data_IF_665402588463
#
_entry.id   IF_665402588463
#
_cell.length_a   1.000
_cell.length_b   1.000
_cell.length_c   1.000
_cell.angle_alpha   90.00
_cell.angle_beta   90.00
_cell.angle_gamma   90.00
#
_symmetry.space_group_name_H-M   'P 1'
#
loop_
_entity.id
_entity.type
_entity.pdbx_description
1 polymer ?
#
# COMPACT_ATOMS: atom_id res chain seq x y z
N UNK A 1 36.31 48.36 -29.30
CA UNK A 1 34.98 48.49 -28.25
C UNK A 1 33.79 47.34 -28.30
N UNK A 2 33.70 46.87 -27.19
CA UNK A 2 32.72 45.73 -27.43
C UNK A 2 31.47 45.68 -28.26
N UNK A 3 30.55 45.40 -28.14
CA UNK A 3 29.17 44.89 -27.77
C UNK A 3 28.64 43.92 -28.52
N UNK A 4 28.74 42.63 -27.58
CA UNK A 4 28.10 41.29 -27.42
C UNK A 4 26.36 41.26 -27.87
N UNK A 5 26.12 40.77 -28.81
CA UNK A 5 24.82 40.30 -29.04
C UNK A 5 24.46 38.58 -28.51
N UNK A 6 24.06 38.55 -27.50
CA UNK A 6 22.84 37.62 -26.75
C UNK A 6 21.69 37.23 -27.42
N UNK A 7 21.71 35.96 -28.48
CA UNK A 7 20.76 35.80 -28.49
C UNK A 7 19.79 34.98 -27.55
N UNK A 8 18.43 35.59 -27.11
CA UNK A 8 17.49 34.40 -26.37
C UNK A 8 17.23 34.09 -27.08
N UNK A 9 17.42 32.70 -26.85
CA UNK A 9 16.78 31.45 -27.32
C UNK A 9 15.66 31.14 -26.52
N UNK A 10 14.33 31.01 -26.93
CA UNK A 10 13.17 31.19 -26.13
C UNK A 10 12.98 29.67 -25.97
N UNK A 11 12.93 28.93 -24.63
CA UNK A 11 12.89 27.83 -24.01
C UNK A 11 11.23 27.48 -24.23
N UNK A 12 10.96 26.19 -24.70
CA UNK A 12 9.45 25.80 -25.02
C UNK A 12 9.14 25.37 -23.60
N UNK A 13 8.08 25.64 -23.05
CA UNK A 13 7.16 25.21 -22.06
C UNK A 13 6.55 23.43 -22.13
N UNK A 14 6.85 22.64 -21.37
CA UNK A 14 6.38 21.60 -21.43
C UNK A 14 4.83 21.64 -21.56
N UNK A 15 4.05 20.91 -21.75
CA UNK A 15 2.45 20.82 -21.44
C UNK A 15 2.25 20.69 -20.32
N UNK A 16 1.11 20.91 -19.98
CA UNK A 16 0.03 21.07 -18.58
C UNK A 16 -0.27 19.67 -18.51
N UNK A 17 0.28 19.33 -17.53
CA UNK A 17 -0.84 17.68 -17.18
C UNK A 17 -2.37 18.67 -16.72
N UNK A 18 -2.96 17.14 -17.89
CA UNK A 18 -4.70 17.20 -17.41
C UNK A 18 -4.85 17.10 -16.02
N UNK A 19 -5.79 17.72 -15.53
CA UNK A 19 -6.18 17.56 -14.29
C UNK A 19 -7.63 16.75 -14.13
N UNK A 20 -7.39 15.77 -15.03
CA UNK A 20 -9.30 14.54 -14.70
C UNK A 20 -8.88 13.00 -14.95
N UNK A 21 -7.39 12.61 -13.85
CA UNK A 21 -7.50 11.65 -13.75
C UNK A 21 -8.59 11.37 -12.63
N UNK A 22 -10.02 11.28 -12.22
CA UNK A 22 -11.03 11.33 -11.62
C UNK A 22 -10.42 9.98 -10.58
N UNK A 23 -10.83 10.74 -9.25
CA UNK A 23 -10.63 9.76 -7.99
C UNK A 23 -11.95 8.89 -8.96
N UNK A 24 -11.55 7.67 -7.99
CA UNK A 24 -12.77 6.62 -8.15
C UNK A 24 -13.57 6.72 -7.26
N UNK A 25 -15.08 6.86 -7.63
CA UNK A 25 -16.09 7.51 -6.52
C UNK A 25 -16.24 6.21 -5.38
N UNK A 26 -16.16 6.75 -4.16
CA UNK A 26 -16.48 6.32 -2.88
C UNK A 26 -17.91 5.40 -3.44
N UNK A 27 -17.84 3.86 -2.65
CA UNK A 27 -19.27 3.45 -2.73
C UNK A 27 -18.92 2.47 -1.23
N UNK A 28 -19.47 3.01 -0.32
CA UNK A 28 -19.54 2.87 1.01
C UNK A 28 -19.38 1.27 1.33
N UNK A 29 -18.96 0.44 2.10
CA UNK A 29 -18.63 -0.26 2.54
C UNK A 29 -19.82 -0.90 3.59
N UNK A 30 -21.25 -1.45 3.43
CA UNK A 30 -21.80 -2.17 4.24
C UNK A 30 -21.29 -3.45 4.41
N UNK A 31 -21.09 -4.08 5.44
CA UNK A 31 -21.10 -5.58 5.76
C UNK A 31 -22.18 -6.00 6.90
N UNK A 32 -23.03 -6.78 5.75
CA UNK A 32 -23.57 -7.89 6.40
C UNK A 32 -23.48 -9.16 5.92
N UNK A 33 -23.61 -10.12 7.16
CA UNK A 33 -22.56 -11.49 6.38
C UNK A 33 -23.76 -12.58 7.45
N UNK A 34 -24.62 -13.01 6.15
CA UNK A 34 -25.47 -14.21 6.69
C UNK A 34 -25.27 -15.72 5.57
N UNK A 35 -25.06 -16.54 6.25
CA UNK A 35 -24.16 -17.68 5.67
C UNK A 35 -25.07 -18.31 4.51
N UNK A 36 -24.29 -19.66 3.70
CA UNK A 36 -24.65 -19.79 2.42
C UNK A 36 -25.65 -20.71 2.25
N UNK A 37 -26.29 -20.94 1.43
CA UNK A 37 -27.53 -22.24 0.81
C UNK A 37 -26.66 -22.87 -0.32
N UNK A 38 -26.40 -24.20 -0.17
CA UNK A 38 -26.26 -24.95 -1.73
C UNK A 38 -27.06 -24.68 -2.94
N UNK A 39 -26.60 -24.79 -4.07
CA UNK A 39 -27.30 -25.46 -5.18
C UNK A 39 -26.42 -25.52 -6.11
N UNK A 40 -25.87 -27.18 -6.51
CA UNK A 40 -25.65 -27.75 -8.09
C UNK A 40 -26.43 -27.29 -8.94
N UNK A 41 -25.99 -27.40 -10.25
CA UNK A 41 -25.91 -28.49 -11.90
C UNK A 41 -25.16 -27.83 -12.83
N UNK A 42 -25.18 -28.91 -13.41
CA UNK A 42 -23.71 -28.64 -14.58
C UNK A 42 -24.95 -29.03 -15.56
N UNK A 43 -24.08 -29.82 -17.13
CA UNK A 43 -23.89 -29.13 -18.09
C UNK A 43 -24.50 -29.50 -19.96
N UNK A 44 -24.14 -29.26 -20.72
CA UNK A 44 -24.68 -29.71 -22.36
C UNK A 44 -23.85 -29.33 -23.01
N UNK A 45 -23.15 -30.07 -24.00
CA UNK A 45 -22.75 -29.54 -25.09
C UNK A 45 -23.43 -30.05 -26.93
N UNK A 46 -22.77 -30.18 -28.00
CA UNK A 46 -21.71 -29.54 -28.69
C UNK A 46 -22.30 -29.64 -29.69
N UNK A 47 -21.90 -28.25 -31.13
CA UNK A 47 -22.55 -28.67 -31.70
C UNK A 47 -21.33 -28.04 -33.27
N UNK A 48 -21.18 -29.21 -33.43
CA UNK A 48 -19.95 -28.95 -35.06
C UNK A 48 -20.46 -29.10 -36.39
N UNK A 49 -19.72 -27.97 -37.34
CA UNK A 49 -19.81 -28.15 -38.82
C UNK A 49 -18.49 -27.55 -39.37
N UNK A 50 -17.89 -28.36 -40.51
CA UNK A 50 -16.68 -28.11 -40.90
C UNK A 50 -16.68 -27.12 -41.89
N UNK A 51 -15.75 -27.06 -43.23
CA UNK A 51 -15.43 -26.29 -44.03
C UNK A 51 -15.73 -27.23 -44.86
N UNK A 52 -15.63 -26.56 -46.73
CA UNK A 52 -14.42 -26.49 -47.41
C UNK A 52 -14.71 -25.72 -48.79
N UNK A 53 -13.55 -25.58 -49.70
CA UNK A 53 -13.29 -24.24 -49.86
C UNK A 53 -12.84 -23.87 -51.15
N UNK A 54 -12.23 -22.44 -51.63
CA UNK A 54 -11.15 -22.28 -52.79
C UNK A 54 -11.57 -21.02 -53.42
N UNK A 55 -10.40 -20.38 -54.02
CA UNK A 55 -10.19 -19.15 -54.64
C UNK A 55 -9.06 -18.28 -54.94
N UNK A 56 -7.62 -19.16 -55.14
CA UNK A 56 -7.29 -17.98 -55.52
C UNK A 56 -6.78 -17.75 -56.77
N UNK A 57 -6.17 -16.86 -57.86
CA UNK A 57 -4.95 -16.17 -58.36
C UNK A 57 -5.05 -15.02 -58.20
N UNK A 58 -4.43 -13.10 -57.75
CA UNK A 58 -3.57 -12.51 -58.48
C UNK A 58 -2.22 -11.96 -57.72
N UNK A 59 -0.93 -11.69 -58.54
CA UNK A 59 -0.05 -11.32 -57.50
C UNK A 59 -0.65 -9.63 -57.75
N UNK A 60 -0.14 -9.26 -56.63
CA UNK A 60 0.31 -7.48 -56.90
C UNK A 60 1.39 -7.47 -55.77
N UNK A 61 2.52 -7.07 -56.26
CA UNK A 61 3.61 -7.00 -55.35
C UNK A 61 3.71 -5.63 -54.20
N UNK A 62 4.12 -6.41 -53.31
CA UNK A 62 3.84 -5.24 -51.95
C UNK A 62 5.35 -5.22 -52.13
N UNK A 63 5.43 -3.68 -51.39
CA UNK A 63 6.92 -2.98 -50.88
C UNK A 63 7.21 -3.91 -49.51
N UNK A 64 8.50 -4.39 -49.46
CA UNK A 64 8.54 -4.91 -48.30
C UNK A 64 9.35 -3.83 -47.26
N UNK A 65 9.48 -4.76 -45.78
CA UNK A 65 9.15 -3.48 -44.84
C UNK A 65 10.12 -2.90 -44.65
N UNK A 66 10.30 -1.40 -44.42
CA UNK A 66 11.30 -0.65 -44.01
C UNK A 66 12.51 -1.80 -43.17
N UNK A 67 14.34 -1.27 -42.97
CA UNK A 67 15.28 -1.38 -42.31
C UNK A 67 14.22 -0.84 -40.60
N UNK A 68 14.97 -2.17 -40.14
CA UNK A 68 14.52 -1.58 -38.33
C UNK A 68 14.96 -0.04 -38.45
N UNK A 69 14.57 0.92 -37.91
CA UNK A 69 14.85 1.80 -37.57
C UNK A 69 16.53 1.59 -36.49
N UNK A 70 17.46 1.82 -36.76
CA UNK A 70 18.09 2.05 -35.41
C UNK A 70 18.06 3.31 -34.56
N UNK A 71 17.78 2.81 -33.32
CA UNK A 71 17.77 2.75 -32.12
C UNK A 71 19.11 3.48 -31.86
N UNK A 72 19.10 4.85 -31.87
CA UNK A 72 20.12 5.70 -31.50
C UNK A 72 19.97 5.60 -29.85
N UNK A 73 20.88 4.99 -29.47
CA UNK A 73 21.26 4.44 -28.03
C UNK A 73 20.41 5.37 -27.01
N UNK A 74 19.32 5.79 -26.43
CA UNK A 74 18.83 6.26 -25.42
C UNK A 74 19.11 6.08 -24.08
N UNK A 75 20.47 6.66 -23.78
CA UNK A 75 20.63 6.36 -22.17
C UNK A 75 19.62 6.44 -21.61
N UNK A 76 19.54 5.62 -20.76
CA UNK A 76 18.31 5.64 -19.43
C UNK A 76 18.55 7.19 -18.86
N UNK A 77 17.73 7.68 -18.52
CA UNK A 77 17.15 9.27 -18.06
C UNK A 77 17.03 8.94 -16.58
N UNK A 78 18.41 9.15 -15.82
CA UNK A 78 18.46 8.52 -14.37
C UNK A 78 16.71 9.24 -14.10
N UNK A 79 16.30 8.57 -12.90
CA UNK A 79 14.76 9.18 -12.17
C UNK A 79 15.06 9.96 -11.62
N UNK A 80 14.39 11.44 -11.72
CA UNK A 80 14.76 13.03 -10.88
C UNK A 80 15.40 12.57 -9.34
N UNK A 81 16.51 12.95 -9.06
CA UNK A 81 16.89 12.98 -7.49
C UNK A 81 16.34 13.67 -6.74
N UNK A 82 15.84 13.43 -6.09
CA UNK A 82 15.14 13.46 -4.54
C UNK A 82 16.38 14.07 -3.92
N UNK A 83 15.69 15.79 -3.65
CA UNK A 83 17.16 15.89 -2.99
C UNK A 83 16.72 15.58 -1.38
N UNK A 84 17.75 14.26 -0.73
CA UNK A 84 18.13 13.92 -0.03
C UNK A 84 18.34 15.39 1.00
N UNK A 85 17.31 15.60 1.72
CA UNK A 85 17.73 16.68 2.90
C UNK A 85 18.14 15.39 4.22
N UNK A 86 19.57 15.33 4.21
CA UNK A 86 20.17 14.82 5.86
C UNK A 86 19.52 14.70 6.87
N UNK A 87 18.95 13.18 7.12
CA UNK A 87 17.80 13.03 8.51
C UNK A 87 17.53 11.70 8.29
N UNK A 88 18.59 11.04 8.80
CA UNK A 88 18.86 9.99 9.53
C UNK A 88 18.18 8.63 8.10
N UNK A 89 19.05 7.57 7.92
CA UNK A 89 18.90 6.11 6.82
C UNK A 89 18.00 4.99 7.54
N UNK A 90 16.58 5.82 8.49
CA UNK A 90 16.23 4.97 9.67
C UNK A 90 14.59 4.58 8.51
N UNK A 91 14.29 3.74 8.73
CA UNK A 91 13.10 3.12 8.03
C UNK A 91 11.41 3.49 8.61
N UNK A 92 11.68 3.99 9.82
CA UNK A 92 10.99 3.95 11.10
C UNK A 92 11.97 5.07 12.09
N UNK A 93 11.93 6.56 12.23
CA UNK A 93 12.06 7.51 12.69
C UNK A 93 11.74 7.18 14.03
N UNK A 94 12.74 8.04 15.14
CA UNK A 94 12.34 8.13 16.25
C UNK A 94 10.93 8.67 16.95
N UNK A 95 10.50 8.71 17.90
CA UNK A 95 8.94 9.56 18.09
C UNK A 95 9.12 10.97 18.46
N UNK A 96 8.90 11.79 17.37
CA UNK A 96 9.03 13.28 17.51
C UNK A 96 7.67 14.11 17.48
N UNK A 97 7.47 15.36 18.11
CA UNK A 97 6.50 16.03 18.09
C UNK A 97 5.83 16.18 16.54
N UNK A 98 4.20 16.20 16.64
CA UNK A 98 3.61 16.23 15.81
C UNK A 98 3.74 17.69 14.69
N UNK A 99 4.13 18.56 15.51
CA UNK A 99 4.08 19.74 15.16
C UNK A 99 5.54 19.71 14.08
N UNK A 100 6.16 19.23 14.24
CA UNK A 100 7.47 18.82 13.78
C UNK A 100 7.23 19.24 11.97
N UNK A 101 5.98 17.79 11.93
CA UNK A 101 6.14 18.06 10.40
C UNK A 101 5.52 19.39 9.67
N UNK A 102 5.37 20.15 10.26
CA UNK A 102 4.83 21.70 9.70
C UNK A 102 5.39 22.36 9.05
N UNK A 103 7.37 21.74 9.35
CA UNK A 103 8.35 22.09 8.20
C UNK A 103 8.20 21.53 6.55
N UNK A 104 7.82 20.75 6.88
CA UNK A 104 7.78 19.70 5.79
C UNK A 104 6.91 21.08 4.68
N UNK A 105 5.65 22.13 4.46
CA UNK A 105 5.62 23.26 3.78
C UNK A 105 4.96 24.32 4.48
N UNK A 106 5.98 24.63 4.76
CA UNK A 106 6.07 26.25 5.08
C UNK A 106 4.76 27.14 4.63
N UNK A 107 5.35 27.21 3.16
CA UNK A 107 4.22 28.06 2.59
C UNK A 107 2.77 27.45 2.61
N UNK A 108 2.54 26.52 2.45
CA UNK A 108 0.59 25.77 2.62
C UNK A 108 0.35 26.23 3.66
N UNK A 109 -0.92 27.20 3.81
CA UNK A 109 -1.71 27.31 4.57
C UNK A 109 -2.60 26.52 4.95
N UNK A 110 -3.37 25.89 4.56
CA UNK A 110 -4.16 25.06 4.38
C UNK A 110 -3.85 23.47 4.91
N UNK A 111 -2.38 23.06 4.83
CA UNK A 111 -1.30 22.54 5.36
C UNK A 111 -1.58 22.65 6.97
N UNK A 112 -0.82 23.65 7.06
CA UNK A 112 -0.51 24.16 8.45
C UNK A 112 -1.59 24.45 9.50
N UNK A 113 -2.76 24.69 9.05
CA UNK A 113 -4.00 24.92 9.77
C UNK A 113 -4.34 23.03 9.95
N UNK A 114 -4.23 22.36 9.19
CA UNK A 114 -5.21 21.07 9.23
C UNK A 114 -3.70 19.73 10.15
N UNK A 115 -2.71 20.46 9.87
CA UNK A 115 -1.48 19.79 10.90
C UNK A 115 -2.17 20.47 12.18
N UNK A 116 -2.18 21.96 12.83
CA UNK A 116 -2.42 22.32 13.96
C UNK A 116 -3.97 21.70 14.59
N UNK A 117 -5.14 21.29 13.92
CA UNK A 117 -6.18 20.92 13.75
C UNK A 117 -5.74 19.47 14.67
N UNK A 118 -4.73 18.55 13.64
CA UNK A 118 -4.79 17.19 14.15
C UNK A 118 -4.18 17.57 15.47
N UNK A 119 -2.87 18.22 15.77
CA UNK A 119 -2.67 18.43 17.09
C UNK A 119 -3.08 18.71 18.36
N UNK A 120 -4.42 19.11 18.14
CA UNK A 120 -5.37 18.77 19.31
C UNK A 120 -5.79 17.33 19.55
N UNK A 121 -5.21 16.46 19.07
CA UNK A 121 -5.76 14.97 18.90
C UNK A 121 -4.26 14.03 19.05
N UNK A 122 -3.61 14.36 18.25
CA UNK A 122 -2.34 13.78 18.59
C UNK A 122 -1.08 14.84 18.73
N UNK A 123 -0.28 14.00 19.69
CA UNK A 123 1.01 14.24 20.30
C UNK A 123 2.16 14.41 19.87
N UNK A 124 2.26 13.01 18.76
CA UNK A 124 3.48 12.62 18.35
C UNK A 124 3.09 12.14 17.03
N UNK A 125 4.47 12.29 16.36
CA UNK A 125 4.23 11.23 14.87
C UNK A 125 6.08 10.50 14.77
N UNK A 126 5.79 9.46 14.84
CA UNK A 126 7.03 8.67 13.71
C UNK A 126 7.05 8.68 12.21
N UNK A 127 7.79 9.43 11.25
CA UNK A 127 7.89 9.42 9.80
C UNK A 127 8.28 7.81 9.66
N UNK A 128 7.45 7.24 8.48
CA UNK A 128 8.44 5.92 8.04
C UNK A 128 8.97 6.48 6.76
N UNK A 129 9.84 5.81 6.22
CA UNK A 129 10.53 5.71 4.58
C UNK A 129 9.56 5.78 3.66
N UNK A 130 9.51 6.97 2.90
CA UNK A 130 8.50 6.94 1.30
C UNK A 130 9.25 5.58 0.44
N UNK A 131 9.06 4.57 0.56
CA UNK A 131 9.50 3.50 -0.30
C UNK A 131 8.43 2.61 -0.67
N UNK A 132 7.30 2.66 -0.79
CA UNK A 132 6.06 2.47 -1.28
C UNK A 132 5.56 1.50 -0.26
N UNK A 133 6.42 0.87 0.92
CA UNK A 133 6.00 0.06 2.13
C UNK A 133 5.66 0.14 3.56
N UNK A 134 5.69 1.93 3.60
CA UNK A 134 5.15 2.39 4.06
C UNK A 134 3.68 2.12 4.76
N UNK A 135 2.75 2.12 4.07
CA UNK A 135 1.26 1.81 5.36
C UNK A 135 2.03 0.15 6.20
N UNK A 136 2.10 -0.96 5.64
CA UNK A 136 2.73 -2.01 6.00
C UNK A 136 3.86 -1.79 6.96
N UNK A 137 4.83 -1.62 6.87
CA UNK A 137 5.41 -0.83 8.16
C UNK A 137 5.15 -0.36 8.77
N UNK A 138 4.24 0.65 8.65
CA UNK A 138 3.80 1.76 9.72
C UNK A 138 2.58 1.16 10.67
N UNK A 139 1.29 0.04 10.09
CA UNK A 139 1.06 -1.23 11.05
C UNK A 139 1.53 -1.71 11.46
N UNK A 140 2.41 -2.40 10.87
CA UNK A 140 3.09 -3.79 11.66
C UNK A 140 3.92 -2.80 12.84
N UNK A 141 4.52 -2.14 12.92
CA UNK A 141 5.48 -1.44 13.82
C UNK A 141 4.58 -1.07 15.13
N UNK A 142 3.68 -0.21 14.57
CA UNK A 142 2.24 0.81 15.49
C UNK A 142 1.58 -0.08 16.26
N UNK A 143 1.05 -1.16 15.85
CA UNK A 143 0.45 -2.30 16.26
C UNK A 143 1.00 -3.29 17.24
N UNK A 144 2.16 -3.63 16.85
CA UNK A 144 3.70 -4.69 17.62
C UNK A 144 3.63 -3.99 19.14
N UNK A 145 4.10 -2.63 18.49
CA UNK A 145 4.30 -1.45 19.63
C UNK A 145 3.29 -1.20 20.54
N UNK A 146 1.63 -0.82 20.19
CA UNK A 146 0.54 -0.67 21.03
C UNK A 146 0.36 -2.43 22.34
N UNK A 147 1.60 -3.18 21.64
CA UNK A 147 0.92 -4.46 22.82
C UNK A 147 2.03 -4.80 23.72
N UNK A 148 2.98 -3.70 23.50
CA UNK A 148 4.58 -3.88 24.39
C UNK A 148 3.68 -3.74 26.06
N UNK A 149 4.07 -4.69 26.90
CA UNK A 149 3.33 -4.60 27.90
C UNK A 149 2.17 -5.36 28.40
N UNK A 150 1.59 -5.61 27.27
CA UNK A 150 0.04 -6.14 27.59
C UNK A 150 -0.21 -7.72 27.29
N UNK A 151 0.65 -8.87 28.51
CA UNK A 151 0.72 -9.85 27.95
C UNK A 151 -0.44 -10.98 27.30
N UNK A 152 -2.06 -10.10 28.18
CA UNK A 152 -2.97 -11.16 27.33
C UNK A 152 -3.20 -10.73 26.35
N UNK A 153 -3.18 -9.62 25.29
CA UNK A 153 -3.27 -9.12 24.13
C UNK A 153 -2.41 -9.56 22.93
N UNK A 154 -1.04 -9.78 23.92
CA UNK A 154 0.35 -10.02 22.79
C UNK A 154 0.03 -11.87 22.47
N UNK A 155 -0.96 -12.72 23.85
CA UNK A 155 -1.28 -14.10 23.70
C UNK A 155 -2.05 -14.26 22.45
N UNK A 156 -3.02 -13.57 22.60
CA UNK A 156 -4.31 -13.36 21.36
C UNK A 156 -3.60 -13.30 20.24
N UNK A 157 -2.79 -12.23 19.82
CA UNK A 157 -2.44 -11.82 18.56
C UNK A 157 -1.14 -12.92 17.99
N UNK A 158 -0.44 -14.02 19.25
CA UNK A 158 0.19 -14.66 18.59
C UNK A 158 -0.74 -15.89 18.28
N UNK A 159 -1.64 -16.21 18.94
CA UNK A 159 -2.90 -17.36 18.40
C UNK A 159 -3.30 -17.03 17.13
N UNK A 160 -3.62 -15.77 16.68
CA UNK A 160 -3.91 -14.97 15.41
C UNK A 160 -3.08 -15.25 14.06
N UNK A 161 -1.99 -14.97 14.69
CA UNK A 161 -0.57 -15.12 13.68
C UNK A 161 -0.37 -17.11 13.35
N UNK A 162 0.05 -17.39 14.56
CA UNK A 162 -0.09 -18.72 14.07
C UNK A 162 -1.17 -19.52 13.19
N UNK A 163 -2.68 -18.92 13.25
CA UNK A 163 -3.35 -19.44 12.22
C UNK A 163 -3.11 -19.20 10.80
N UNK A 164 -2.64 -18.17 10.58
CA UNK A 164 -2.32 -17.00 9.43
C UNK A 164 -1.38 -18.10 8.13
N UNK A 165 -0.67 -19.36 8.57
CA UNK A 165 -0.87 -20.00 7.70
C UNK A 165 -1.28 -21.05 6.72
N UNK A 166 -2.36 -21.29 7.83
CA UNK A 166 -3.37 -21.70 7.02
C UNK A 166 -4.56 -20.73 6.25
N UNK A 167 -4.38 -20.01 6.20
CA UNK A 167 -5.16 -18.50 5.31
C UNK A 167 -4.52 -18.63 4.31
N UNK A 168 -3.25 -18.60 4.17
CA UNK A 168 -2.27 -18.68 3.08
C UNK A 168 -2.46 -20.09 2.20
N UNK A 169 -2.70 -20.82 2.83
CA UNK A 169 -2.64 -22.11 2.13
C UNK A 169 -4.22 -22.49 1.61
N UNK A 170 -4.89 -21.86 1.96
CA UNK A 170 -6.31 -22.06 1.87
C UNK A 170 -6.62 -20.95 0.35
N UNK A 171 -5.80 -19.92 0.37
CA UNK A 171 -5.58 -19.04 -0.48
C UNK A 171 -4.37 -19.48 -1.98
N UNK A 172 -4.21 -20.71 -1.79
CA UNK A 172 -3.02 -21.04 -2.96
C UNK A 172 -1.98 -20.95 -2.64
N UNK A 173 -1.65 -20.63 -1.77
CA UNK A 173 0.05 -20.48 -1.44
C UNK A 173 0.78 -22.02 -1.30
N UNK A 174 2.13 -21.68 -1.71
CA UNK A 174 2.51 -22.73 -1.53
C UNK A 174 3.37 -22.53 0.11
N UNK A 175 3.70 -23.22 0.58
CA UNK A 175 4.24 -22.97 2.12
C UNK A 175 6.17 -22.51 2.09
N UNK A 176 6.54 -22.99 1.39
CA UNK A 176 7.86 -22.90 1.36
C UNK A 176 7.89 -21.30 0.71
N UNK A 177 6.99 -20.41 -0.01
CA UNK A 177 6.99 -19.28 -0.56
C UNK A 177 6.96 -18.35 0.50
N UNK A 178 6.37 -18.61 1.25
CA UNK A 178 5.93 -17.54 2.84
C UNK A 178 6.32 -18.13 4.18
N UNK A 179 6.58 -19.41 4.05
CA UNK A 179 7.89 -19.62 5.69
C UNK A 179 8.28 -18.71 6.30
N UNK A 180 9.42 -18.44 5.40
CA UNK A 180 10.27 -17.44 5.98
C UNK A 180 10.00 -15.90 6.45
N UNK A 181 8.89 -15.41 5.53
CA UNK A 181 8.64 -14.16 5.97
C UNK A 181 7.54 -14.23 7.27
N UNK A 182 6.58 -15.85 7.30
CA UNK A 182 6.05 -16.13 8.51
C UNK A 182 6.92 -15.87 9.47
N UNK A 183 8.13 -17.20 9.18
CA UNK A 183 8.83 -17.18 10.11
C UNK A 183 9.58 -15.75 10.87
N UNK A 184 10.07 -14.75 10.25
CA UNK A 184 10.38 -13.20 10.72
C UNK A 184 9.60 -12.85 11.15
N UNK A 185 8.49 -12.82 10.73
CA UNK A 185 7.26 -11.83 11.24
C UNK A 185 7.33 -12.30 13.03
N UNK A 186 6.80 -13.88 13.31
CA UNK A 186 7.02 -14.42 14.30
C UNK A 186 7.89 -14.14 15.12
N UNK A 187 8.91 -14.04 14.92
CA UNK A 187 9.85 -13.93 15.76
C UNK A 187 10.21 -12.43 16.05
N UNK A 188 9.37 -11.28 15.54
CA UNK A 188 9.07 -9.99 15.92
C UNK A 188 8.07 -10.04 16.92
N UNK A 189 7.03 -11.15 17.24
CA UNK A 189 6.04 -11.29 17.84
C UNK A 189 6.29 -11.78 19.15
N UNK A 190 7.39 -12.36 19.19
CA UNK A 190 7.90 -13.43 20.82
C UNK A 190 9.23 -12.31 21.01
N UNK A 191 9.80 -11.46 20.17
CA UNK A 191 10.61 -10.21 20.21
C UNK A 191 9.86 -9.34 21.31
N UNK A 192 8.42 -9.14 21.18
CA UNK A 192 7.31 -7.88 21.56
C UNK A 192 7.29 -8.51 23.17
N UNK A 193 7.00 -10.03 23.35
CA UNK A 193 6.64 -10.76 24.02
C UNK A 193 7.84 -10.71 25.26
N UNK A 194 8.70 -11.40 25.16
CA UNK A 194 10.19 -11.59 25.96
C UNK A 194 10.64 -9.93 26.17
N UNK A 195 11.13 -9.32 25.28
CA UNK A 195 11.88 -7.94 25.66
C UNK A 195 10.85 -6.75 26.09
N UNK A 196 9.90 -6.87 25.35
CA UNK A 196 8.89 -5.79 25.41
C UNK A 196 9.42 -4.21 25.58
N UNK A 197 10.56 -3.94 24.93
CA UNK A 197 11.04 -2.87 24.91
C UNK A 197 10.91 -2.20 23.61
N UNK A 198 10.42 -1.18 23.69
CA UNK A 198 10.26 -0.17 22.37
C UNK A 198 11.74 -0.24 21.56
N UNK A 199 12.72 -0.06 21.83
CA UNK A 199 14.07 0.31 21.32
C UNK A 199 14.42 -0.69 20.19
N UNK A 200 14.30 -2.00 21.17
CA UNK A 200 14.23 -3.44 20.80
C UNK A 200 13.80 -3.83 19.48
N UNK A 201 12.09 -3.55 18.97
CA UNK A 201 11.46 -3.46 18.58
C UNK A 201 11.54 -2.27 17.19
N UNK A 202 11.99 -1.02 17.53
CA UNK A 202 12.78 -0.11 16.62
C UNK A 202 13.60 -0.45 15.50
N UNK A 203 14.84 -1.13 16.41
CA UNK A 203 15.88 -2.12 15.79
C UNK A 203 15.81 -2.74 14.68
N UNK A 204 15.14 -3.85 14.98
CA UNK A 204 14.41 -4.43 14.29
C UNK A 204 13.61 -3.86 13.14
N UNK A 205 12.76 -2.80 13.17
CA UNK A 205 12.52 -2.86 12.06
C UNK A 205 12.85 -1.54 11.11
N UNK A 206 14.10 -1.13 11.55
CA UNK A 206 14.89 -0.18 10.99
C UNK A 206 16.16 -0.99 10.63
N UNK A 207 16.26 -2.59 10.95
CA UNK A 207 17.57 -3.34 9.54
C UNK A 207 16.61 -3.53 8.80
N UNK A 208 17.19 -3.46 7.29
CA UNK A 208 16.07 -3.50 5.78
C UNK A 208 15.90 -4.79 5.89
N UNK A 209 16.46 -6.00 6.50
CA UNK A 209 16.35 -7.05 5.68
C UNK A 209 15.08 -7.65 6.77
N UNK A 210 15.15 -7.19 7.75
CA UNK A 210 14.19 -7.93 8.69
C UNK A 210 13.10 -6.89 8.31
N UNK A 211 12.98 -5.96 8.59
CA UNK A 211 11.58 -4.53 8.11
C UNK A 211 11.08 -5.52 6.49
N UNK A 212 11.94 -5.57 5.95
CA UNK A 212 11.46 -6.02 4.62
C UNK A 212 10.83 -7.41 4.59
N UNK A 213 11.00 -8.26 5.09
CA UNK A 213 10.81 -9.77 5.45
C UNK A 213 9.25 -9.70 6.03
N UNK A 214 9.18 -8.71 6.71
CA UNK A 214 7.97 -8.24 7.69
C UNK A 214 7.19 -8.05 7.03
N UNK A 215 7.35 -6.64 6.57
CA UNK A 215 6.47 -6.04 5.08
C UNK A 215 5.96 -7.64 3.85
N UNK A 216 6.94 -8.12 3.66
CA UNK A 216 6.50 -9.41 2.37
C UNK A 216 5.37 -10.06 3.10
N UNK A 217 5.59 -10.57 4.47
CA UNK A 217 4.64 -11.18 5.08
C UNK A 217 3.54 -10.78 4.76
N UNK A 218 3.21 -9.68 5.43
CA UNK A 218 1.74 -8.54 5.34
C UNK A 218 1.28 -8.49 4.10
N UNK A 219 2.19 -7.94 3.26
CA UNK A 219 1.77 -8.57 1.71
C UNK A 219 0.77 -9.56 1.25
N UNK A 220 1.64 -10.47 1.86
CA UNK A 220 1.25 -11.81 1.18
C UNK A 220 0.11 -12.28 2.18
N UNK A 221 -0.18 -11.98 3.38
CA UNK A 221 -0.67 -11.91 4.39
C UNK A 221 -2.41 -11.39 3.49
N UNK A 222 -2.18 -10.20 3.64
CA UNK A 222 -3.42 -9.26 2.58
C UNK A 222 -4.25 -9.82 1.47
N UNK A 223 -2.69 -10.25 0.19
CA UNK A 223 -3.39 -11.09 -0.72
C UNK A 223 -4.31 -12.59 -0.20
N UNK A 224 -3.71 -13.16 0.76
CA UNK A 224 -4.69 -14.32 0.43
C UNK A 224 -5.96 -14.11 1.42
N UNK A 225 -6.04 -12.85 2.32
CA UNK A 225 -7.30 -12.36 2.96
C UNK A 225 -8.13 -12.35 1.50
N UNK A 226 -7.88 -11.26 0.82
CA UNK A 226 -8.77 -10.75 -0.63
C UNK A 226 -8.88 -12.17 -1.26
N UNK A 227 -7.81 -13.07 -1.54
CA UNK A 227 -8.52 -14.44 -2.57
C UNK A 227 -9.41 -14.96 -1.44
N UNK A 228 -9.18 -15.40 -0.23
CA UNK A 228 -10.05 -15.95 0.08
C UNK A 228 -11.53 -15.06 0.40
N UNK A 229 -11.94 -14.47 -0.24
CA UNK A 229 -12.96 -13.56 -0.10
C UNK A 229 -13.46 -12.95 -1.56
N UNK A 230 -13.03 -13.52 -2.75
CA UNK A 230 -12.85 -13.29 -3.78
C UNK A 230 -14.36 -12.16 -4.16
N UNK A 231 -15.78 -12.58 -3.77
CA UNK A 231 -16.65 -12.50 -3.86
C UNK A 231 -16.95 -11.22 -3.22
N UNK A 232 -16.75 -10.88 -2.67
CA UNK A 232 -16.53 -9.59 -1.78
C UNK A 232 -15.71 -8.74 -2.45
N UNK A 233 -14.40 -8.79 -2.42
CA UNK A 233 -13.44 -7.73 -3.01
C UNK A 233 -13.85 -7.30 -4.38
N UNK A 234 -14.19 -8.46 -5.31
CA UNK A 234 -14.97 -8.60 -6.79
C UNK A 234 -15.19 -6.68 -7.07
N UNK A 235 -16.53 -6.72 -6.22
CA UNK A 235 -16.83 -5.47 -6.22
C UNK A 235 -16.24 -4.12 -6.30
N UNK A 236 -15.17 -4.15 -5.80
CA UNK A 236 -14.16 -3.30 -5.58
C UNK A 236 -12.65 -3.19 -6.62
N UNK A 237 -12.63 -3.89 -7.08
CA UNK A 237 -11.78 -4.20 -8.25
C UNK A 237 -12.48 -3.77 -9.66
N UNK A 238 -11.15 -3.35 -10.65
CA UNK A 238 -11.83 -3.41 -12.16
C UNK A 238 -12.78 -4.57 -12.30
N UNK A 239 -13.54 -4.09 -13.02
CA UNK A 239 -13.87 -5.15 -14.14
C UNK A 239 -13.17 -5.93 -14.96
N UNK A 240 -12.17 -5.58 -16.01
CA UNK A 240 -11.46 -6.24 -16.71
C UNK A 240 -10.47 -6.88 -15.52
N UNK A 241 -10.07 -7.01 -14.37
CA UNK A 241 -9.39 -7.80 -13.31
C UNK A 241 -9.64 -8.67 -13.22
N UNK A 242 -8.99 -9.64 -12.77
CA UNK A 242 -9.38 -11.13 -11.98
C UNK A 242 -8.87 -10.44 -10.52
N UNK A 243 -9.34 -11.38 -9.56
CA UNK A 243 -8.62 -11.07 -7.96
C UNK A 243 -7.40 -11.64 -7.95
N UNK A 244 -7.23 -12.44 -8.58
CA UNK A 244 -5.13 -13.03 -8.67
C UNK A 244 -4.57 -11.94 -9.10
N UNK A 245 -4.90 -11.58 -10.09
CA UNK A 245 -4.40 -10.41 -11.28
C UNK A 245 -4.11 -9.40 -10.05
N UNK A 246 -4.98 -8.64 -9.42
CA UNK A 246 -5.23 -7.62 -8.79
C UNK A 246 -4.03 -7.91 -7.42
N UNK A 247 -4.36 -9.02 -6.92
CA UNK A 247 -3.42 -9.45 -5.83
C UNK A 247 -1.90 -9.48 -5.81
N UNK A 248 -1.45 -10.07 -7.56
CA UNK A 248 -0.51 -10.24 -7.63
C UNK A 248 0.39 -9.22 -8.84
N UNK A 249 -0.37 -8.25 -9.20
CA UNK A 249 0.27 -7.27 -9.76
C UNK A 249 0.02 -5.61 -8.71
N UNK A 250 -0.77 -5.73 -7.74
CA UNK A 250 -1.04 -4.31 -6.97
C UNK A 250 -0.81 -4.84 -5.43
N UNK A 251 -0.48 -6.06 -5.17
CA UNK A 251 -0.71 -6.56 -3.14
C UNK A 251 0.25 -7.12 -3.11
N UNK A 252 0.92 -8.38 -3.70
CA UNK A 252 1.77 -9.09 -3.40
C UNK A 252 3.35 -8.36 -4.07
N UNK A 253 3.49 -7.76 -4.76
CA UNK A 253 4.58 -7.20 -5.00
C UNK A 253 5.40 -5.76 -4.03
N UNK A 254 6.75 -5.90 -3.56
CA UNK A 254 7.41 -5.00 -2.79
C UNK A 254 7.04 -3.07 -3.79
N UNK A 255 7.08 -2.46 -2.68
CA UNK A 255 6.82 -0.89 -3.26
C UNK A 255 6.17 -0.33 -4.02
N UNK A 256 4.62 -1.78 -3.85
CA UNK A 256 3.61 -1.09 -4.49
C UNK A 256 2.70 -0.39 -3.34
N UNK A 257 1.96 0.23 -3.96
CA UNK A 257 1.26 1.53 -3.11
C UNK A 257 0.15 0.52 -2.06
N UNK A 258 -0.48 1.77 -1.09
CA UNK A 258 -1.62 0.77 -0.47
C UNK A 258 -3.02 1.72 -0.18
N UNK A 259 -3.82 1.08 -0.67
CA UNK A 259 -4.83 1.86 -0.55
C UNK A 259 -6.18 0.69 0.30
N UNK A 260 -7.36 1.52 0.03
CA UNK A 260 -8.36 1.18 0.85
C UNK A 260 -9.10 -0.18 1.03
N UNK A 261 -8.62 -0.85 -0.23
CA UNK A 261 -8.84 -2.72 -0.32
C UNK A 261 -7.66 -3.21 0.97
N UNK A 262 -6.48 -3.04 0.37
CA UNK A 262 -5.31 -3.93 1.35
C UNK A 262 -5.53 -3.05 2.55
N UNK A 263 -5.80 -1.71 2.88
CA UNK A 263 -6.31 -1.53 4.16
C UNK A 263 -7.09 -2.17 5.08
N UNK A 264 -8.42 -2.58 4.34
CA UNK A 264 -9.56 -3.20 5.06
C UNK A 264 -9.13 -4.93 5.30
N UNK A 265 -8.90 -5.14 4.11
CA UNK A 265 -8.30 -6.96 4.34
C UNK A 265 -7.30 -6.85 5.22
N UNK A 266 -6.10 -6.42 5.29
CA UNK A 266 -4.92 -6.47 6.45
C UNK A 266 -5.46 -6.00 7.76
N UNK A 267 -6.42 -5.34 7.87
CA UNK A 267 -6.83 -4.90 9.14
C UNK A 267 -7.88 -6.02 9.82
N UNK A 268 -8.77 -6.68 8.43
CA UNK A 268 -9.21 -7.39 9.22
C UNK A 268 -8.65 -8.88 9.29
N UNK A 269 -7.68 -9.26 8.39
CA UNK A 269 -6.60 -10.55 8.09
C UNK A 269 -5.99 -10.79 9.86
N UNK A 270 -5.99 -9.79 10.14
CA UNK A 270 -5.54 -8.96 11.79
C UNK A 270 -6.05 -9.07 12.82
N UNK A 271 -7.20 -8.49 12.79
CA UNK A 271 -8.40 -8.40 13.47
C UNK A 271 -7.82 -6.74 14.15
N UNK A 272 -7.15 -5.99 13.64
CA UNK A 272 -6.63 -4.68 14.40
C UNK A 272 -7.31 -3.22 13.82
N UNK A 273 -7.76 -3.25 14.62
CA UNK A 273 -8.70 -1.60 14.73
C UNK A 273 -8.07 -0.39 14.33
N UNK A 274 -7.96 -0.12 13.13
CA UNK A 274 -6.97 1.17 12.99
C UNK A 274 -7.63 2.79 12.77
N UNK A 275 -7.16 3.98 12.65
CA UNK A 275 -7.41 4.56 12.02
C UNK A 275 -6.60 5.65 11.11
N UNK A 276 -7.10 6.33 10.31
CA UNK A 276 -6.55 6.98 9.29
C UNK A 276 -6.83 7.98 9.25
N UNK A 277 -5.79 9.02 9.21
CA UNK A 277 -6.01 10.10 9.03
C UNK A 277 -5.66 11.02 7.78
N UNK A 278 -6.49 11.94 7.27
CA UNK A 278 -6.14 12.05 5.54
C UNK A 278 -6.02 13.76 5.42
N UNK A 279 -4.79 14.07 5.56
CA UNK A 279 -4.33 15.51 4.89
C UNK A 279 -4.03 15.72 3.76
N UNK A 280 -5.34 15.88 2.90
CA UNK A 280 -5.28 16.68 1.84
C UNK A 280 -4.69 18.34 1.81
N UNK A 281 -4.50 18.92 0.43
CA UNK A 281 -4.38 20.35 0.13
C UNK A 281 -5.40 21.00 -0.24
N UNK A 282 -6.57 20.34 0.20
CA UNK A 282 -7.62 20.76 0.08
C UNK A 282 -8.55 21.99 1.24
N UNK A 283 -9.47 23.16 1.06
CA UNK A 283 -9.54 23.84 2.15
C UNK A 283 -10.83 23.39 2.90
N UNK A 284 -10.74 22.07 3.28
CA UNK A 284 -11.95 21.10 3.76
C UNK A 284 -11.75 21.08 5.26
N UNK A 285 -12.45 20.31 6.00
CA UNK A 285 -12.18 19.81 7.57
C UNK A 285 -11.53 18.41 7.46
N UNK A 286 -10.82 18.20 8.19
CA UNK A 286 -9.74 16.92 8.61
C UNK A 286 -10.78 15.81 8.06
N UNK A 287 -10.39 14.59 7.58
CA UNK A 287 -11.56 13.75 6.94
C UNK A 287 -10.64 12.54 7.71
N UNK A 288 -10.87 11.52 8.58
CA UNK A 288 -10.75 10.04 8.32
C UNK A 288 -11.08 9.23 8.38
N UNK A 289 -10.73 7.44 8.43
CA UNK A 289 -11.62 6.61 7.98
C UNK A 289 -11.28 5.07 9.39
N UNK A 290 -12.02 4.28 9.59
CA UNK A 290 -11.44 3.99 10.71
C UNK A 290 -12.05 2.52 9.71
N UNK A 291 -11.14 1.69 10.12
CA UNK A 291 -11.12 0.09 10.07
C UNK A 291 -11.23 -1.05 11.19
N UNK A 292 -11.74 -1.94 11.08
CA UNK A 292 -13.20 -2.11 10.14
C UNK A 292 -13.96 -0.76 10.41
N UNK A 293 -15.14 -0.31 9.79
CA UNK A 293 -16.08 0.74 10.40
C UNK A 293 -16.80 0.72 11.62
N UNK A 294 -16.66 1.82 12.89
CA UNK A 294 -17.01 1.68 13.80
C UNK A 294 -16.45 0.73 14.98
N UNK A 295 -15.17 0.54 14.29
CA UNK A 295 -14.33 -0.08 15.41
C UNK A 295 -13.72 0.90 16.30
N UNK A 296 -13.26 0.48 17.60
CA UNK A 296 -12.75 1.44 18.46
C UNK A 296 -11.21 1.30 18.06
N UNK A 297 -10.38 2.13 17.72
CA UNK A 297 -9.19 2.43 16.77
C UNK A 297 -7.92 2.06 17.92
N UNK A 298 -6.78 1.33 18.06
CA UNK A 298 -5.58 1.05 18.57
C UNK A 298 -4.45 1.55 18.19
N UNK A 299 -4.86 1.75 16.72
CA UNK A 299 -3.53 1.89 15.81
C UNK A 299 -4.24 3.55 14.94
N UNK A 300 -3.40 4.43 15.08
CA UNK A 300 -3.54 5.39 14.19
C UNK A 300 -2.40 5.96 12.74
N UNK A 301 -3.04 6.32 11.95
CA UNK A 301 -1.94 6.68 10.51
C UNK A 301 -2.26 8.23 10.31
N UNK A 302 -1.17 8.66 9.74
CA UNK A 302 -1.38 9.67 9.40
C UNK A 302 -1.16 9.69 7.76
N UNK A 303 -2.21 9.95 6.68
CA UNK A 303 -2.27 9.86 5.52
C UNK A 303 -1.95 11.15 4.61
N UNK A 304 -0.68 11.12 3.98
CA UNK A 304 -0.31 12.63 3.64
C UNK A 304 0.56 12.10 1.99
N UNK A 305 0.15 12.50 1.36
CA UNK A 305 0.88 13.11 -0.22
C UNK A 305 1.63 11.28 -0.71
N UNK A 306 0.84 10.54 -0.88
CA UNK A 306 0.35 9.01 -1.01
C UNK A 306 1.49 8.79 0.50
N UNK A 307 1.65 8.41 1.27
CA UNK A 307 2.77 8.38 2.45
C UNK A 307 1.98 8.28 3.70
N UNK A 308 2.23 7.07 4.72
CA UNK A 308 1.69 6.68 5.41
C UNK A 308 2.90 6.97 6.62
N UNK A 309 2.59 7.64 7.76
CA UNK A 309 3.24 7.68 8.58
C UNK A 309 2.61 7.39 10.33
N UNK A 310 2.79 7.01 11.17
CA UNK A 310 2.43 6.69 12.66
C UNK A 310 2.28 7.90 13.43
N UNK A 311 1.19 8.28 14.24
CA UNK A 311 0.24 9.06 15.01
C UNK A 311 0.12 8.32 16.38
N UNK A 312 0.22 9.42 17.55
CA UNK A 312 -0.11 8.95 18.79
C UNK A 312 -0.88 9.98 19.13
N UNK A 313 -2.06 9.43 19.80
CA UNK A 313 -3.15 10.13 20.26
C UNK A 313 -2.07 10.49 21.66
N UNK A 314 -3.37 11.58 22.07
CA UNK A 314 -2.93 12.12 23.46
C UNK A 314 -3.71 11.11 24.33
N UNK A 315 -2.80 11.04 25.33
CA UNK A 315 -3.71 10.20 26.59
C UNK A 315 -4.41 11.05 26.94
N UNK A 316 -6.00 10.25 26.67
CA UNK A 316 -6.70 10.65 27.74
C UNK A 316 -7.20 11.28 28.90
N UNK A 317 -6.58 12.32 29.67
CA UNK A 317 -7.17 12.84 30.83
C UNK A 317 -7.99 12.98 31.27
#
# INVERSE_FOLDING_TARGET
MCARRTGVRREAQPPARDPRRSHPRERQFQTDWGGPGLSSEGPAGPGTRAAVPRGRPAQRTQPGPPPPARWSQVSPREPPRRRESETSFNLISEKCDILSILRDHPENRIYQRKIQELSKRFVAIRKTKGDGNCFYRALGYSYLESLLGKSREILKFKERVLQTPNDLLAAGFEEHKFRNFFNAFYSVVELVEKDGSVSSLLKVFNDQSASDRIVQFLRLLTSAFIRNRADFFRHFIDEEMDIKDFCTHEVEPMAMECDHIQITALSQALNIALQVEYVDEMDTALNHHVFPEAAIPSVYLLYKTSHYNILYAADKR
#
